data_IF_822180927116
#
_entry.id   IF_822180927116
#
_cell.length_a   1.000
_cell.length_b   1.000
_cell.length_c   1.000
_cell.angle_alpha   90.00
_cell.angle_beta   90.00
_cell.angle_gamma   90.00
#
_symmetry.space_group_name_H-M   'P 1'
#
loop_
_entity.id
_entity.type
_entity.pdbx_description
1 polymer ?
#
# COMPACT_ATOMS: atom_id res chain seq x y z
N UNK A 1 -22.65 -2.59 -34.08
CA UNK A 1 -22.51 -0.54 -33.75
C UNK A 1 -23.34 -0.27 -32.35
N UNK A 2 -24.38 -0.01 -33.09
CA UNK A 2 -25.63 0.69 -32.06
C UNK A 2 -25.60 0.22 -30.45
N UNK A 3 -25.51 -0.95 -29.72
CA UNK A 3 -25.53 -1.44 -28.33
C UNK A 3 -24.14 -0.70 -27.88
N UNK A 4 -23.12 -0.25 -28.37
CA UNK A 4 -22.26 -0.16 -27.67
C UNK A 4 -21.99 0.96 -27.28
N UNK A 5 -22.22 2.08 -28.21
CA UNK A 5 -22.79 3.42 -28.42
C UNK A 5 -23.68 3.95 -27.23
N UNK A 6 -25.14 2.82 -27.28
CA UNK A 6 -26.01 2.98 -25.95
C UNK A 6 -25.81 3.04 -24.86
N UNK A 7 -24.81 1.70 -24.46
CA UNK A 7 -24.60 1.19 -22.93
C UNK A 7 -23.09 2.82 -22.28
N UNK A 8 -22.69 3.50 -23.54
CA UNK A 8 -21.57 4.64 -23.25
C UNK A 8 -22.46 5.66 -22.76
N UNK A 9 -23.63 6.29 -23.61
CA UNK A 9 -24.21 6.98 -23.63
C UNK A 9 -25.35 6.92 -21.88
N UNK A 10 -25.66 6.10 -21.44
CA UNK A 10 -26.22 5.66 -20.29
C UNK A 10 -25.20 5.84 -18.92
N UNK A 11 -23.85 5.27 -19.19
CA UNK A 11 -22.46 5.62 -18.21
C UNK A 11 -22.30 7.11 -17.75
N UNK A 12 -22.52 7.94 -19.00
CA UNK A 12 -21.97 9.07 -19.06
C UNK A 12 -23.54 10.18 -17.99
N UNK A 13 -24.51 9.53 -18.60
CA UNK A 13 -25.57 10.19 -17.61
C UNK A 13 -26.01 9.65 -16.37
N UNK A 14 -25.87 8.26 -16.24
CA UNK A 14 -25.79 7.78 -14.60
C UNK A 14 -24.55 8.88 -13.80
N UNK A 15 -23.37 9.14 -14.07
CA UNK A 15 -22.07 10.09 -13.37
C UNK A 15 -22.54 11.26 -14.10
N UNK A 16 -23.00 12.19 -14.58
CA UNK A 16 -23.84 13.49 -14.45
C UNK A 16 -24.85 13.60 -13.57
N UNK A 17 -25.99 12.62 -13.21
CA UNK A 17 -27.11 12.45 -12.60
C UNK A 17 -26.63 12.61 -11.24
N UNK A 18 -25.21 11.38 -10.72
CA UNK A 18 -24.55 11.50 -9.54
C UNK A 18 -24.08 12.59 -9.37
N UNK A 19 -23.03 13.45 -10.28
CA UNK A 19 -22.71 14.28 -10.15
C UNK A 19 -23.52 15.90 -9.84
N UNK A 20 -24.88 15.71 -10.31
CA UNK A 20 -25.57 17.30 -10.02
C UNK A 20 -26.32 16.72 -8.63
N UNK A 21 -26.89 15.36 -8.07
CA UNK A 21 -26.86 14.99 -6.67
C UNK A 21 -25.64 15.90 -5.85
N UNK A 22 -24.65 15.48 -6.57
CA UNK A 22 -23.36 15.50 -5.46
C UNK A 22 -23.40 17.14 -5.07
N UNK A 23 -23.41 17.54 -6.14
CA UNK A 23 -23.72 19.56 -5.77
C UNK A 23 -24.36 19.85 -5.46
N UNK A 24 -25.47 19.45 -5.84
CA UNK A 24 -26.71 19.67 -4.52
C UNK A 24 -26.64 19.33 -2.98
N UNK A 25 -25.82 18.94 -2.82
CA UNK A 25 -25.58 18.25 -1.38
C UNK A 25 -23.99 19.32 -1.15
N UNK A 26 -23.44 19.41 -1.77
CA UNK A 26 -22.20 20.72 -1.55
C UNK A 26 -22.54 22.20 -0.92
N UNK A 27 -23.52 22.13 -2.18
CA UNK A 27 -24.64 23.51 -1.76
C UNK A 27 -24.91 23.28 -1.10
N UNK A 28 -25.84 22.94 -0.99
CA UNK A 28 -26.56 22.27 0.93
C UNK A 28 -25.77 22.58 2.26
N UNK A 29 -24.49 21.58 2.35
CA UNK A 29 -23.90 21.82 2.74
C UNK A 29 -22.43 23.06 3.09
N UNK A 30 -22.38 24.02 2.15
CA UNK A 30 -21.77 25.11 2.35
C UNK A 30 -22.68 26.28 3.05
N UNK A 31 -24.03 25.98 2.70
CA UNK A 31 -24.89 26.77 3.26
C UNK A 31 -24.88 26.94 4.72
N UNK A 32 -25.23 25.29 5.19
CA UNK A 32 -24.88 24.95 7.14
C UNK A 32 -23.75 25.16 7.31
N UNK A 33 -22.63 25.33 6.39
CA UNK A 33 -21.03 25.71 7.33
C UNK A 33 -21.10 27.44 7.37
N UNK A 34 -21.77 28.12 6.23
CA UNK A 34 -21.89 29.57 6.90
C UNK A 34 -22.37 30.00 7.54
N UNK A 35 -23.50 29.03 8.23
CA UNK A 35 -24.76 29.54 8.70
C UNK A 35 -24.36 29.51 9.92
N UNK A 36 -23.11 27.82 10.11
CA UNK A 36 -22.09 28.12 11.74
C UNK A 36 -21.08 28.67 11.72
N UNK A 37 -20.71 29.10 10.77
CA UNK A 37 -19.54 30.15 10.59
C UNK A 37 -19.94 31.62 10.91
N UNK A 38 -21.18 31.71 10.72
CA UNK A 38 -21.70 33.49 10.80
C UNK A 38 -22.08 33.45 12.51
N UNK A 39 -22.35 32.69 12.84
CA UNK A 39 -22.59 32.01 14.46
C UNK A 39 -21.41 32.54 15.62
N UNK A 40 -20.03 31.89 15.22
CA UNK A 40 -19.63 32.34 15.77
C UNK A 40 -18.35 33.36 16.11
N UNK A 41 -18.94 34.05 16.29
CA UNK A 41 -17.77 35.36 16.03
C UNK A 41 -18.27 36.33 16.67
N UNK A 42 -19.34 35.93 17.77
CA UNK A 42 -19.72 36.59 18.72
C UNK A 42 -19.64 36.00 20.27
N UNK A 43 -18.34 36.06 21.11
CA UNK A 43 -18.28 36.22 22.31
C UNK A 43 -16.89 35.58 22.97
N UNK A 44 -16.10 36.46 23.29
CA UNK A 44 -15.36 36.00 24.21
C UNK A 44 -15.51 35.21 25.19
N UNK A 45 -14.93 34.00 25.65
CA UNK A 45 -15.29 33.24 26.86
C UNK A 45 -14.48 33.58 27.62
N UNK A 46 -14.63 34.06 29.22
CA UNK A 46 -14.35 34.27 30.69
C UNK A 46 -13.48 32.96 30.69
N UNK A 47 -12.08 33.47 31.46
CA UNK A 47 -11.57 32.94 32.34
C UNK A 47 -12.29 31.79 33.11
N UNK A 48 -12.27 30.36 32.44
CA UNK A 48 -12.17 29.05 33.40
C UNK A 48 -11.68 28.11 32.95
N UNK A 49 -10.36 27.32 33.83
CA UNK A 49 -9.33 26.37 33.28
C UNK A 49 -10.30 25.05 33.25
N UNK A 50 -10.24 24.34 32.00
CA UNK A 50 -10.77 23.34 31.74
C UNK A 50 -9.27 22.29 31.58
N UNK A 51 -9.50 21.37 32.57
CA UNK A 51 -8.27 20.54 33.32
C UNK A 51 -8.21 19.37 32.04
N UNK A 52 -7.28 19.20 31.21
CA UNK A 52 -7.16 17.71 29.62
C UNK A 52 -7.47 16.96 30.95
N UNK A 53 -8.64 16.07 30.07
CA UNK A 53 -8.89 15.03 30.38
C UNK A 53 -7.65 13.63 30.32
N UNK A 54 -7.16 13.18 31.58
CA UNK A 54 -5.61 12.04 31.92
C UNK A 54 -6.26 11.06 31.13
N UNK A 55 -5.08 10.55 30.33
CA UNK A 55 -5.25 9.20 29.31
C UNK A 55 -5.62 8.23 30.21
N UNK A 56 -6.65 7.50 29.88
CA UNK A 56 -7.10 6.38 30.82
C UNK A 56 -8.59 5.88 30.42
N UNK A 57 -9.01 4.48 30.55
CA UNK A 57 -10.57 4.45 30.84
C UNK A 57 -11.48 4.95 31.67
N UNK A 58 -12.40 6.06 31.33
CA UNK A 58 -12.83 6.47 32.58
C UNK A 58 -13.72 5.61 33.33
N UNK A 59 -13.42 4.71 33.77
CA UNK A 59 -13.95 3.62 34.73
C UNK A 59 -13.11 3.50 36.01
N UNK A 60 -14.00 3.44 37.08
CA UNK A 60 -13.46 3.84 38.41
C UNK A 60 -14.27 3.32 39.46
N UNK A 61 -13.91 2.82 40.40
CA UNK A 61 -14.81 1.99 41.51
C UNK A 61 -15.14 3.61 42.76
N UNK A 62 -16.61 3.46 42.76
CA UNK A 62 -16.66 4.37 43.85
C UNK A 62 -16.60 4.14 45.15
N UNK A 63 -17.37 4.42 46.29
CA UNK A 63 -17.06 4.48 47.89
C UNK A 63 -18.17 3.56 48.49
N UNK A 64 -18.99 3.09 47.22
CA UNK A 64 -20.24 2.09 47.49
C UNK A 64 -20.44 0.96 46.93
N UNK A 65 -18.85 0.92 46.39
CA UNK A 65 -18.77 -0.26 46.13
C UNK A 65 -18.89 -0.81 44.26
N UNK A 66 -19.91 -0.46 44.13
CA UNK A 66 -20.34 -0.17 42.10
C UNK A 66 -18.50 0.25 41.29
N UNK A 67 -18.85 0.41 40.22
CA UNK A 67 -17.84 0.66 39.17
C UNK A 67 -18.90 1.71 38.46
N UNK A 68 -18.26 2.50 38.11
CA UNK A 68 -18.99 3.48 37.45
C UNK A 68 -17.99 3.81 36.50
N UNK A 69 -18.84 3.66 35.25
CA UNK A 69 -18.12 4.09 33.64
C UNK A 69 -18.56 5.63 32.91
N UNK A 70 -18.03 6.75 33.23
CA UNK A 70 -18.29 8.29 32.07
C UNK A 70 -17.83 8.02 30.95
N UNK A 71 -18.80 8.87 30.38
CA UNK A 71 -18.61 8.76 28.80
C UNK A 71 -19.58 10.12 28.10
N UNK A 72 -18.75 10.70 27.05
CA UNK A 72 -18.94 12.13 26.82
C UNK A 72 -20.48 11.54 25.41
N UNK A 73 -21.83 11.93 26.11
CA UNK A 73 -22.89 11.73 25.49
C UNK A 73 -23.42 12.60 24.57
N UNK A 74 -22.57 13.88 24.39
CA UNK A 74 -22.93 15.12 23.64
C UNK A 74 -22.44 16.03 23.65
N UNK A 75 -22.25 16.56 23.22
CA UNK A 75 -21.86 18.40 24.04
C UNK A 75 -23.42 19.16 24.17
N UNK A 76 -23.05 20.16 25.23
CA UNK A 76 -24.72 21.28 25.48
C UNK A 76 -23.80 22.28 24.72
N UNK A 77 -24.92 23.21 24.90
CA UNK A 77 -25.27 24.08 23.74
C UNK A 77 -23.92 25.41 24.00
N UNK A 78 -23.63 25.54 25.30
CA UNK A 78 -21.77 25.82 25.34
C UNK A 78 -20.77 25.63 25.13
N UNK A 79 -21.18 24.29 24.11
CA UNK A 79 -19.74 23.50 23.48
C UNK A 79 -19.02 22.63 24.64
N UNK A 80 -19.80 22.36 25.55
CA UNK A 80 -19.08 22.11 26.51
C UNK A 80 -19.62 20.48 26.37
N UNK A 81 -18.90 19.34 27.03
CA UNK A 81 -18.75 17.89 27.13
C UNK A 81 -20.03 17.38 27.82
N UNK A 82 -21.06 16.95 27.61
CA UNK A 82 -21.93 16.47 28.20
C UNK A 82 -21.88 14.99 28.41
N UNK A 83 -21.47 14.66 29.97
CA UNK A 83 -21.06 13.48 30.70
C UNK A 83 -22.57 12.51 30.95
N UNK A 84 -22.28 11.11 30.45
CA UNK A 84 -23.14 10.48 30.63
C UNK A 84 -22.54 9.23 31.94
N UNK A 85 -22.83 8.70 32.73
CA UNK A 85 -22.25 7.42 33.34
C UNK A 85 -23.32 6.21 33.34
N UNK A 86 -22.84 5.06 33.46
CA UNK A 86 -23.67 3.63 33.36
C UNK A 86 -22.55 3.28 34.93
N UNK A 87 -23.46 2.25 36.32
CA UNK A 87 -23.31 1.91 36.45
C UNK A 87 -23.46 0.33 36.64
N UNK A 88 -22.09 -0.78 37.31
CA UNK A 88 -22.46 -2.15 37.62
C UNK A 88 -21.40 -2.38 38.39
N UNK A 89 -21.85 -3.68 39.12
CA UNK A 89 -21.34 -4.32 40.55
C UNK A 89 -19.80 -4.71 39.73
N UNK A 90 -19.38 -4.88 38.40
CA UNK A 90 -18.23 -5.73 38.45
C UNK A 90 -17.22 -3.88 37.91
N UNK A 91 -16.06 -4.46 37.46
CA UNK A 91 -15.52 -3.84 36.01
C UNK A 91 -15.82 -4.22 34.79
N UNK A 92 -15.56 -5.61 34.41
CA UNK A 92 -16.35 -5.73 32.84
C UNK A 92 -17.09 -5.65 32.48
N UNK A 93 -18.65 -5.50 33.31
CA UNK A 93 -20.10 -5.05 33.26
C UNK A 93 -19.93 -3.53 32.68
N UNK A 94 -18.95 -3.03 33.88
CA UNK A 94 -18.77 -1.49 33.88
C UNK A 94 -18.47 -1.01 32.48
N UNK A 95 -17.16 -1.85 31.77
CA UNK A 95 -16.60 -1.93 30.51
C UNK A 95 -17.69 -2.34 29.16
N UNK A 96 -18.82 -3.64 29.54
CA UNK A 96 -19.53 -4.09 28.66
C UNK A 96 -20.75 -3.02 28.51
N UNK A 97 -21.34 -2.55 29.36
CA UNK A 97 -22.17 -1.14 29.71
C UNK A 97 -21.80 -0.21 28.72
N UNK A 98 -20.82 0.26 28.93
CA UNK A 98 -20.21 1.70 28.41
C UNK A 98 -20.05 1.69 27.03
N UNK A 99 -19.60 0.19 26.67
CA UNK A 99 -19.35 -0.21 25.34
C UNK A 99 -20.92 0.14 24.40
N UNK A 100 -21.67 -0.71 25.07
CA UNK A 100 -23.19 -0.72 24.64
C UNK A 100 -24.08 0.37 25.08
N UNK A 101 -23.48 1.19 25.43
CA UNK A 101 -24.40 2.59 25.43
C UNK A 101 -23.66 3.36 24.38
N UNK A 102 -22.01 3.42 24.72
CA UNK A 102 -21.21 3.87 23.30
C UNK A 102 -22.27 3.49 22.15
N UNK A 103 -22.17 2.53 21.69
CA UNK A 103 -22.58 1.93 20.78
C UNK A 103 -24.40 2.70 20.13
N UNK A 104 -25.14 2.61 21.49
CA UNK A 104 -26.26 3.20 21.22
C UNK A 104 -26.60 4.67 21.17
N UNK A 105 -26.03 5.36 21.65
CA UNK A 105 -25.63 6.89 21.02
C UNK A 105 -24.94 6.79 19.82
N UNK A 106 -23.87 6.60 19.44
CA UNK A 106 -23.41 5.80 18.12
C UNK A 106 -24.79 5.58 17.01
N UNK A 107 -25.74 4.71 17.50
CA UNK A 107 -26.72 4.34 17.04
C UNK A 107 -28.20 5.56 16.88
N UNK A 108 -27.85 6.29 17.36
CA UNK A 108 -28.75 7.57 16.94
C UNK A 108 -29.36 7.15 15.25
N UNK A 109 -30.73 7.26 15.15
CA UNK A 109 -30.80 6.95 13.52
C UNK A 109 -29.91 7.59 12.64
N UNK A 110 -29.20 7.43 12.26
CA UNK A 110 -28.78 8.27 11.15
C UNK A 110 -29.89 8.49 9.82
N UNK A 111 -30.42 9.92 10.94
CA UNK A 111 -31.49 10.79 9.65
C UNK A 111 -30.51 11.00 8.50
N UNK A 112 -30.68 10.23 7.71
CA UNK A 112 -30.51 10.32 6.28
C UNK A 112 -28.88 9.94 5.68
N UNK A 113 -28.39 9.33 5.82
CA UNK A 113 -27.32 8.84 5.40
C UNK A 113 -27.92 7.33 4.56
N UNK A 114 -28.62 7.89 3.58
CA UNK A 114 -29.12 7.07 1.99
C UNK A 114 -27.97 6.68 1.51
N UNK A 115 -26.85 6.52 1.61
CA UNK A 115 -25.91 6.22 1.34
C UNK A 115 -25.71 4.95 0.80
N UNK A 116 -26.00 4.62 -0.36
CA UNK A 116 -25.40 2.48 -0.80
C UNK A 116 -23.68 2.69 -0.76
N UNK A 117 -23.25 1.48 -0.88
CA UNK A 117 -21.81 0.99 -0.95
C UNK A 117 -21.24 1.52 -2.49
N UNK A 118 -21.93 1.72 -3.34
CA UNK A 118 -21.92 2.05 -5.04
C UNK A 118 -21.88 3.75 -4.66
N UNK A 119 -22.58 4.52 -4.26
CA UNK A 119 -22.35 6.03 -4.44
C UNK A 119 -20.97 6.05 -3.40
N UNK A 120 -21.09 5.31 -1.97
CA UNK A 120 -19.90 5.45 -1.27
C UNK A 120 -18.56 5.42 -2.03
N UNK A 121 -18.32 4.42 -3.15
CA UNK A 121 -17.15 3.94 -3.61
C UNK A 121 -16.59 4.95 -4.70
N UNK A 122 -17.86 5.72 -5.15
CA UNK A 122 -17.86 7.01 -6.48
C UNK A 122 -17.57 7.85 -5.74
N UNK A 123 -17.87 8.52 -3.99
CA UNK A 123 -17.41 9.80 -3.50
C UNK A 123 -15.97 9.37 -2.67
N UNK A 124 -16.19 8.23 -2.52
CA UNK A 124 -14.12 7.87 -1.73
C UNK A 124 -12.88 8.16 -3.00
N UNK A 125 -13.63 7.55 -4.23
CA UNK A 125 -12.60 7.85 -5.17
C UNK A 125 -12.03 9.45 -5.72
N UNK A 126 -13.45 10.20 -5.41
CA UNK A 126 -13.34 11.41 -5.96
C UNK A 126 -12.67 12.39 -4.75
N UNK A 127 -12.37 11.92 -3.51
CA UNK A 127 -11.88 12.43 -2.77
C UNK A 127 -10.50 12.19 -2.11
N UNK A 128 -10.07 10.83 -3.01
CA UNK A 128 -8.46 10.01 -2.62
C UNK A 128 -7.60 10.24 -3.74
N UNK A 129 -6.72 11.39 -2.81
CA UNK A 129 -5.60 11.54 -3.16
C UNK A 129 -4.74 10.16 -3.13
N UNK A 130 -4.47 9.22 -4.30
CA UNK A 130 -4.15 8.21 -4.72
C UNK A 130 -3.68 7.93 -6.19
N UNK A 131 -2.03 7.30 -6.41
CA UNK A 131 -1.66 7.20 -7.52
C UNK A 131 -2.55 6.63 -8.68
N UNK A 132 -2.27 7.06 -9.92
CA UNK A 132 -2.99 6.48 -10.46
C UNK A 132 -3.10 4.96 -10.85
N UNK A 133 -1.74 4.17 -10.72
CA UNK A 133 -1.81 2.47 -10.78
C UNK A 133 -2.40 2.35 -9.43
N UNK A 134 -2.75 2.86 -8.08
CA UNK A 134 -3.52 2.69 -6.81
C UNK A 134 -4.92 3.02 -7.24
N UNK A 135 -5.32 3.42 -7.66
CA UNK A 135 -6.50 4.28 -8.62
C UNK A 135 -7.10 3.45 -9.15
N UNK A 136 -6.49 2.67 -10.28
CA UNK A 136 -7.05 1.31 -11.47
C UNK A 136 -6.99 0.46 -10.87
N UNK A 137 -5.91 0.01 -9.80
CA UNK A 137 -6.40 -0.68 -9.17
C UNK A 137 -7.55 -1.29 -8.23
N UNK A 138 -7.71 0.14 -7.39
CA UNK A 138 -9.13 0.40 -6.45
C UNK A 138 -10.46 0.25 -7.49
N UNK A 139 -10.31 0.92 -8.67
CA UNK A 139 -11.29 0.70 -9.82
C UNK A 139 -11.59 -0.82 -10.03
N UNK A 140 -10.81 -1.39 -10.38
CA UNK A 140 -10.81 -2.77 -10.96
C UNK A 140 -11.58 -3.81 -9.23
N UNK A 141 -10.58 -3.35 -8.75
CA UNK A 141 -11.36 -4.53 -7.82
C UNK A 141 -13.22 -3.57 -6.98
N UNK A 142 -13.74 -2.77 -6.73
CA UNK A 142 -14.74 -2.55 -7.28
C UNK A 142 -15.56 -2.76 -8.03
N UNK A 143 -15.22 -2.19 -9.01
CA UNK A 143 -16.03 -2.93 -10.64
C UNK A 143 -16.61 -4.45 -10.24
N UNK A 144 -15.43 -4.99 -10.12
CA UNK A 144 -15.80 -6.75 -10.45
C UNK A 144 -15.84 -7.71 -9.27
N UNK A 145 -15.80 -7.30 -7.59
CA UNK A 145 -15.86 -7.88 -6.66
C UNK A 145 -16.51 -7.06 -5.72
N UNK A 146 -16.62 -5.99 -5.52
CA UNK A 146 -17.19 -5.52 -4.16
C UNK A 146 -18.83 -4.88 -4.80
N UNK A 147 -18.86 -4.32 -6.60
CA UNK A 147 -20.35 -3.71 -6.62
C UNK A 147 -21.42 -4.63 -6.86
N UNK A 148 -21.00 -5.77 -7.83
CA UNK A 148 -21.66 -6.84 -8.16
C UNK A 148 -22.77 -7.01 -6.79
N UNK A 149 -21.78 -7.60 -5.79
CA UNK A 149 -23.04 -8.36 -4.71
C UNK A 149 -23.30 -7.04 -3.44
N UNK A 150 -22.48 -6.32 -3.06
CA UNK A 150 -22.53 -4.86 -2.04
C UNK A 150 -23.08 -3.85 -2.61
N UNK A 151 -22.87 -3.37 -3.82
CA UNK A 151 -22.95 -2.14 -4.31
C UNK A 151 -24.28 -1.31 -4.28
N UNK A 152 -25.48 -1.94 -4.16
CA UNK A 152 -26.78 -2.07 -3.55
C UNK A 152 -27.78 -1.51 -2.55
N UNK A 153 -26.15 -1.98 -1.46
CA UNK A 153 -26.68 -1.88 0.36
C UNK A 153 -26.18 -0.66 0.84
N UNK A 154 -27.35 -0.40 1.78
CA UNK A 154 -26.73 0.80 2.03
C UNK A 154 -25.49 0.56 3.16
N UNK A 155 -24.78 1.62 3.78
CA UNK A 155 -23.68 1.42 4.10
C UNK A 155 -24.00 1.68 5.58
N UNK A 156 -24.87 2.55 6.61
CA UNK A 156 -25.47 1.82 7.48
C UNK A 156 -26.49 0.61 7.78
N UNK A 157 -26.61 0.09 6.94
CA UNK A 157 -27.26 -1.43 7.42
C UNK A 157 -26.09 -2.63 6.88
N UNK A 158 -24.76 -1.95 6.36
CA UNK A 158 -23.63 -3.02 6.65
C UNK A 158 -23.24 -3.92 7.68
N UNK A 159 -23.41 -5.33 7.65
CA UNK A 159 -22.88 -6.36 8.72
C UNK A 159 -21.81 -6.33 8.70
N UNK A 160 -21.21 -6.54 10.19
CA UNK A 160 -20.23 -7.11 10.34
C UNK A 160 -20.01 -8.91 9.57
N UNK A 161 -21.13 -9.20 9.78
CA UNK A 161 -21.49 -10.51 9.63
C UNK A 161 -21.64 -11.12 8.12
N UNK A 162 -22.53 -9.75 7.22
CA UNK A 162 -22.20 -9.92 5.73
C UNK A 162 -21.41 -9.71 4.97
N UNK A 163 -20.18 -8.75 5.18
CA UNK A 163 -18.74 -8.53 5.23
C UNK A 163 -18.19 -9.60 5.08
N UNK A 164 -18.42 -10.31 6.41
CA UNK A 164 -17.58 -11.89 6.36
C UNK A 164 -17.65 -12.80 5.89
N UNK A 165 -19.01 -13.29 5.34
CA UNK A 165 -19.53 -13.71 4.14
C UNK A 165 -19.14 -13.71 2.95
N UNK A 166 -19.41 -12.40 2.49
CA UNK A 166 -18.83 -11.99 1.45
C UNK A 166 -17.01 -12.10 1.26
N UNK A 167 -16.39 -11.66 2.26
CA UNK A 167 -14.98 -12.12 1.97
C UNK A 167 -14.91 -14.07 1.85
N UNK A 168 -15.33 -14.68 2.93
CA UNK A 168 -15.58 -15.78 2.84
C UNK A 168 -16.10 -16.68 1.48
N UNK A 169 -16.65 -15.76 0.97
CA UNK A 169 -17.68 -16.43 -0.57
C UNK A 169 -16.28 -16.04 -1.46
N UNK A 170 -16.08 -14.78 -1.58
CA UNK A 170 -14.61 -14.54 -2.13
C UNK A 170 -13.20 -15.06 -2.35
N UNK A 171 -13.14 -15.66 -1.19
CA UNK A 171 -12.24 -16.99 -0.68
C UNK A 171 -12.29 -18.35 -1.19
N UNK A 172 -13.47 -18.74 -2.06
CA UNK A 172 -14.03 -20.33 -2.60
C UNK A 172 -14.33 -19.91 -3.80
N UNK A 173 -15.18 -18.62 -4.28
CA UNK A 173 -15.23 -18.39 -6.00
C UNK A 173 -14.93 -17.01 -6.61
N UNK A 174 -14.11 -16.29 -6.10
CA UNK A 174 -14.01 -14.66 -6.10
C UNK A 174 -13.22 -14.81 -7.31
N UNK A 175 -12.46 -15.51 -8.32
CA UNK A 175 -11.68 -15.32 -9.26
C UNK A 175 -13.13 -15.34 -10.81
N UNK A 176 -12.66 -14.29 -11.52
CA UNK A 176 -12.92 -14.08 -12.52
C UNK A 176 -13.52 -15.13 -13.50
N UNK A 177 -12.42 -15.89 -13.87
CA UNK A 177 -12.34 -17.20 -14.39
C UNK A 177 -12.46 -18.53 -13.97
N UNK A 178 -13.08 -18.85 -12.59
CA UNK A 178 -13.47 -19.92 -11.77
C UNK A 178 -12.29 -19.58 -10.71
N UNK A 179 -12.57 -20.70 -9.71
CA UNK A 179 -11.81 -21.15 -7.94
C UNK A 179 -11.80 -19.58 -7.56
N UNK A 180 -11.62 -19.82 -6.18
CA UNK A 180 -11.41 -18.85 -4.98
C UNK A 180 -10.21 -18.12 -5.14
N UNK A 181 -10.35 -16.37 -4.68
CA UNK A 181 -9.53 -15.57 -4.28
C UNK A 181 -8.50 -15.84 -3.36
N UNK A 182 -7.12 -15.47 -3.34
CA UNK A 182 -5.65 -15.41 -2.22
C UNK A 182 -6.10 -14.84 -0.99
N UNK A 183 -5.63 -15.06 -0.30
CA UNK A 183 -6.01 -14.41 0.97
C UNK A 183 -5.32 -13.18 1.10
N UNK A 184 -4.42 -12.82 0.23
CA UNK A 184 -4.37 -11.78 0.21
C UNK A 184 -4.85 -11.01 -0.98
N UNK A 185 -5.53 -11.24 -1.45
CA UNK A 185 -6.72 -10.45 -2.83
C UNK A 185 -7.67 -10.47 -2.06
N UNK A 186 -8.36 -11.17 -0.99
CA UNK A 186 -9.48 -10.97 -0.28
C UNK A 186 -9.07 -9.68 0.79
N UNK A 187 -7.95 -10.18 1.68
CA UNK A 187 -7.81 -9.01 2.40
C UNK A 187 -7.47 -7.63 2.01
N UNK A 188 -6.76 -7.36 0.53
CA UNK A 188 -7.15 -6.09 -0.11
C UNK A 188 -8.20 -5.62 -0.13
N UNK A 189 -9.35 -6.43 -0.70
CA UNK A 189 -10.45 -6.07 -0.64
C UNK A 189 -10.97 -5.61 0.55
N UNK A 190 -10.75 -6.19 1.69
CA UNK A 190 -11.35 -6.46 2.71
C UNK A 190 -10.58 -4.75 3.07
N UNK A 191 -9.90 -4.34 3.22
CA UNK A 191 -8.75 -3.28 3.75
C UNK A 191 -10.00 -1.75 2.80
N UNK A 192 -10.12 -2.37 1.37
CA UNK A 192 -10.49 -1.17 0.74
C UNK A 192 -11.56 -0.88 1.48
N UNK A 193 -12.57 -1.65 1.02
CA UNK A 193 -14.02 -1.31 2.27
C UNK A 193 -13.94 -0.59 2.76
N UNK A 194 -13.20 -1.23 3.79
CA UNK A 194 -12.76 -0.88 5.54
C UNK A 194 -12.55 0.90 5.46
N UNK A 195 -11.61 0.91 4.14
CA UNK A 195 -11.22 2.38 4.09
C UNK A 195 -11.95 3.37 3.93
N UNK A 196 -13.20 3.22 2.60
CA UNK A 196 -14.09 3.75 2.06
C UNK A 196 -15.37 4.08 3.39
N UNK A 197 -15.62 3.36 4.32
CA UNK A 197 -16.29 3.10 4.96
C UNK A 197 -15.87 3.99 6.58
N UNK A 198 -14.49 4.02 6.93
CA UNK A 198 -13.92 4.76 7.96
C UNK A 198 -13.81 6.07 7.20
N UNK A 199 -13.92 6.19 6.14
CA UNK A 199 -14.25 7.90 5.42
C UNK A 199 -15.58 8.32 5.42
N UNK A 200 -16.21 7.64 5.48
CA UNK A 200 -17.30 7.85 5.35
C UNK A 200 -18.28 8.42 6.85
N UNK A 201 -17.77 7.16 7.84
CA UNK A 201 -18.25 7.27 8.92
C UNK A 201 -17.44 8.53 9.85
N UNK A 202 -16.40 9.13 9.69
CA UNK A 202 -15.41 9.72 10.13
C UNK A 202 -16.26 11.55 9.52
N UNK A 203 -16.65 11.48 8.33
CA UNK A 203 -17.21 12.18 7.83
C UNK A 203 -19.40 12.58 8.22
N UNK A 204 -20.14 11.79 8.19
CA UNK A 204 -21.55 11.62 8.12
C UNK A 204 -21.77 10.89 9.97
N UNK A 205 -20.62 10.74 11.05
CA UNK A 205 -20.67 10.48 11.89
C UNK A 205 -21.17 9.28 12.53
N UNK A 206 -21.40 8.42 11.50
CA UNK A 206 -22.90 7.22 11.63
C UNK A 206 -21.55 5.96 12.21
N UNK A 207 -22.15 5.20 12.82
CA UNK A 207 -21.87 3.57 12.98
C UNK A 207 -21.75 2.80 11.96
N UNK A 208 -21.23 1.85 11.60
CA UNK A 208 -20.31 0.75 10.83
C UNK A 208 -20.06 -0.60 11.41
N UNK A 209 -21.52 -1.06 11.66
CA UNK A 209 -21.08 -3.03 12.17
C UNK A 209 -19.89 -3.19 11.26
N UNK A 210 -20.14 -3.14 10.51
CA UNK A 210 -18.75 -3.73 9.28
C UNK A 210 -17.48 -3.03 9.44
N UNK A 211 -17.28 -2.30 10.02
CA UNK A 211 -15.90 -2.15 10.71
C UNK A 211 -15.11 -3.01 11.92
N UNK A 212 -15.91 -4.46 12.75
CA UNK A 212 -15.61 -4.62 13.11
C UNK A 212 -15.20 -6.17 12.66
N UNK A 213 -15.34 -6.12 11.09
CA UNK A 213 -14.79 -7.58 10.41
C UNK A 213 -13.83 -7.32 10.89
N UNK A 214 -12.92 -8.93 11.01
CA UNK A 214 -11.82 -9.42 11.32
C UNK A 214 -11.55 -9.88 9.57
N UNK A 215 -10.51 -9.41 9.25
CA UNK A 215 -9.94 -9.80 8.02
C UNK A 215 -9.09 -10.65 8.42
N UNK A 216 -8.77 -11.45 6.79
CA UNK A 216 -8.18 -12.66 6.85
C UNK A 216 -6.33 -12.44 6.76
N UNK A 217 -5.54 -13.77 7.76
CA UNK A 217 -4.66 -13.46 8.06
C UNK A 217 -3.83 -13.85 6.79
N UNK A 218 -2.55 -13.47 6.30
CA UNK A 218 -1.84 -13.84 4.99
C UNK A 218 -0.51 -14.42 5.72
N UNK A 219 0.00 -15.83 5.48
CA UNK A 219 0.89 -16.12 6.09
C UNK A 219 1.99 -14.93 4.65
N UNK A 220 3.20 -14.31 5.25
CA UNK A 220 4.58 -13.97 4.00
C UNK A 220 4.90 -15.42 3.63
N UNK A 221 4.98 -15.22 2.06
CA UNK A 221 5.99 -16.06 1.53
C UNK A 221 7.18 -15.39 1.99
N UNK A 222 7.94 -16.47 2.32
CA UNK A 222 9.60 -16.25 2.41
C UNK A 222 9.83 -16.30 0.44
N UNK A 223 10.45 -15.08 0.31
CA UNK A 223 11.20 -15.28 -1.18
C UNK A 223 12.99 -16.19 -0.55
N UNK A 224 12.63 -17.00 -1.07
CA UNK A 224 14.27 -17.23 -1.13
C UNK A 224 15.26 -16.54 -2.05
N UNK A 225 15.94 -16.09 -1.81
CA UNK A 225 17.34 -16.00 -2.64
C UNK A 225 17.97 -16.76 -3.75
N UNK A 226 18.63 -16.09 -4.69
CA UNK A 226 19.30 -17.01 -5.32
C UNK A 226 20.67 -17.76 -4.83
N UNK A 227 20.62 -19.10 -4.92
CA UNK A 227 22.03 -19.61 -4.22
C UNK A 227 22.77 -19.44 -5.30
N UNK A 228 24.38 -19.65 -4.71
CA UNK A 228 25.89 -19.70 -5.31
C UNK A 228 25.96 -20.15 -6.39
N UNK A 229 24.96 -21.30 -6.68
CA UNK A 229 24.96 -22.10 -7.59
C UNK A 229 24.54 -21.22 -9.10
N UNK A 230 23.07 -20.83 -8.62
CA UNK A 230 22.41 -20.36 -9.47
C UNK A 230 22.31 -19.30 -10.01
N UNK A 231 23.48 -18.40 -9.42
CA UNK A 231 23.84 -16.99 -9.63
C UNK A 231 25.15 -17.47 -10.55
N UNK A 232 25.82 -18.29 -10.43
CA UNK A 232 27.22 -19.14 -11.43
C UNK A 232 26.51 -18.74 -12.60
N UNK A 233 25.24 -20.12 -12.53
CA UNK A 233 24.62 -20.45 -13.73
C UNK A 233 24.14 -19.60 -14.39
N UNK A 234 23.32 -18.78 -13.57
CA UNK A 234 22.65 -17.18 -14.47
C UNK A 234 23.90 -16.40 -15.14
N UNK A 235 24.96 -16.07 -14.20
CA UNK A 235 26.20 -16.09 -15.44
C UNK A 235 26.84 -16.38 -16.25
N UNK A 236 27.24 -17.63 -16.73
CA UNK A 236 27.25 -18.35 -17.61
C UNK A 236 26.72 -18.49 -18.51
N UNK A 237 24.93 -18.15 -18.29
CA UNK A 237 23.95 -18.36 -19.23
C UNK A 237 23.47 -16.70 -20.17
N UNK A 238 24.18 -15.40 -19.65
CA UNK A 238 24.48 -14.73 -20.21
C UNK A 238 25.03 -14.29 -21.44
N UNK A 239 25.08 -13.74 -22.31
CA UNK A 239 26.00 -13.48 -23.50
C UNK A 239 27.51 -13.58 -23.00
N UNK A 240 28.12 -13.88 -23.81
CA UNK A 240 29.45 -13.65 -23.54
C UNK A 240 29.43 -12.34 -24.13
N UNK A 241 29.42 -11.74 -25.05
CA UNK A 241 29.43 -10.21 -25.65
C UNK A 241 28.33 -9.35 -25.13
N UNK A 242 29.04 -8.34 -23.94
CA UNK A 242 28.09 -7.35 -23.75
C UNK A 242 26.86 -7.07 -24.49
N UNK A 243 26.16 -6.98 -23.73
CA UNK A 243 24.39 -6.40 -24.65
C UNK A 243 23.20 -6.02 -23.28
N UNK A 244 22.42 -4.64 -24.23
CA UNK A 244 21.72 -3.90 -23.39
C UNK A 244 20.62 -4.47 -22.42
N UNK A 245 20.44 -5.81 -23.61
CA UNK A 245 19.21 -6.60 -22.48
C UNK A 245 19.65 -7.16 -21.01
N UNK A 246 20.92 -8.04 -21.63
CA UNK A 246 21.95 -8.70 -20.38
C UNK A 246 22.07 -7.41 -19.09
N UNK A 247 22.28 -6.05 -18.94
CA UNK A 247 23.09 -5.38 -18.54
C UNK A 247 21.76 -5.30 -17.70
N UNK A 248 20.38 -5.57 -17.75
CA UNK A 248 19.58 -5.25 -17.20
C UNK A 248 19.13 -5.91 -15.77
N UNK A 249 19.73 -7.00 -15.89
CA UNK A 249 19.83 -8.39 -15.16
C UNK A 249 20.62 -7.99 -14.14
N UNK A 250 22.09 -7.97 -14.69
CA UNK A 250 23.28 -7.45 -14.35
C UNK A 250 23.50 -6.24 -13.01
N UNK A 251 22.34 -5.52 -13.83
CA UNK A 251 22.18 -4.01 -13.05
C UNK A 251 21.55 -4.66 -11.66
N UNK A 252 20.20 -5.19 -11.88
CA UNK A 252 19.79 -5.94 -10.49
C UNK A 252 20.32 -6.77 -9.70
N UNK A 253 20.92 -7.41 -10.09
CA UNK A 253 21.92 -8.32 -9.40
C UNK A 253 22.98 -7.79 -8.19
N UNK A 254 23.81 -6.59 -9.25
CA UNK A 254 24.72 -6.20 -8.25
C UNK A 254 24.59 -4.57 -7.63
N UNK A 255 23.07 -3.88 -8.10
CA UNK A 255 22.61 -2.75 -7.60
C UNK A 255 20.95 -2.89 -6.87
N UNK A 256 20.60 -3.98 -7.37
CA UNK A 256 19.28 -4.31 -6.52
C UNK A 256 18.24 -3.56 -6.80
N UNK A 257 18.16 -3.09 -8.34
CA UNK A 257 16.77 -2.57 -9.00
C UNK A 257 15.96 -2.95 -9.04
N UNK A 258 14.40 -2.57 -9.13
CA UNK A 258 13.27 -2.98 -8.98
C UNK A 258 12.95 -3.49 -10.75
N UNK A 259 12.64 -4.10 -10.92
CA UNK A 259 12.12 -4.16 -12.65
C UNK A 259 11.46 -2.68 -13.11
N UNK A 260 10.88 -2.22 -12.57
CA UNK A 260 10.31 -0.85 -13.29
C UNK A 260 11.57 0.14 -13.21
N UNK A 261 12.75 0.40 -12.26
CA UNK A 261 13.86 1.34 -12.51
C UNK A 261 14.53 0.59 -13.54
N UNK A 262 14.63 -0.43 -13.56
CA UNK A 262 15.58 -1.25 -14.83
C UNK A 262 15.36 -0.94 -16.07
N UNK A 263 13.75 -0.95 -16.44
CA UNK A 263 13.17 -0.50 -17.62
C UNK A 263 13.16 0.82 -18.05
N UNK A 264 13.45 1.99 -16.68
CA UNK A 264 13.30 3.23 -17.30
C UNK A 264 14.98 4.04 -17.03
N UNK A 265 15.76 3.26 -17.01
CA UNK A 265 17.32 3.55 -16.72
C UNK A 265 17.52 3.70 -17.90
N UNK A 266 18.23 5.26 -18.71
CA UNK A 266 18.89 5.79 -19.32
C UNK A 266 20.39 5.64 -19.34
N UNK A 267 21.36 5.85 -20.85
CA UNK A 267 22.94 5.95 -20.80
C UNK A 267 22.58 6.78 -19.44
N UNK A 268 22.08 8.12 -19.45
CA UNK A 268 22.75 9.36 -18.54
C UNK A 268 22.49 9.28 -17.11
N UNK A 269 21.91 8.23 -16.55
CA UNK A 269 21.61 7.98 -15.29
C UNK A 269 22.89 6.94 -14.79
N UNK A 270 24.07 6.79 -15.45
CA UNK A 270 25.25 6.42 -15.37
C UNK A 270 26.38 7.04 -15.33
N UNK A 271 27.23 7.44 -14.41
CA UNK A 271 28.36 7.99 -13.78
C UNK A 271 29.56 7.18 -14.08
N UNK A 272 29.88 7.45 -15.28
CA UNK A 272 31.36 6.25 -15.49
C UNK A 272 32.52 6.97 -14.80
N UNK A 273 31.99 8.31 -14.52
CA UNK A 273 33.81 8.67 -13.97
C UNK A 273 33.71 8.32 -12.14
N UNK A 274 32.46 8.54 -11.64
CA UNK A 274 32.13 8.26 -10.26
C UNK A 274 31.85 6.34 -9.87
N UNK A 275 31.57 5.62 -11.20
CA UNK A 275 31.41 4.51 -10.75
C UNK A 275 29.90 3.94 -10.46
N UNK A 276 28.84 5.06 -10.51
CA UNK A 276 26.98 5.25 -9.73
C UNK A 276 26.41 5.15 -11.31
N UNK A 277 25.23 4.71 -10.45
CA UNK A 277 23.66 4.95 -11.06
C UNK A 277 23.38 5.68 -10.20
N UNK A 278 21.92 6.64 -10.89
CA UNK A 278 21.06 7.17 -10.36
C UNK A 278 19.92 6.81 -10.40
N UNK A 279 19.17 6.57 -9.83
CA UNK A 279 17.37 5.87 -9.65
C UNK A 279 16.74 6.79 -9.81
N UNK A 280 16.14 7.11 -11.04
CA UNK A 280 15.05 8.47 -10.64
C UNK A 280 13.28 8.59 -11.13
N UNK A 281 13.57 7.60 -11.81
CA UNK A 281 11.98 6.63 -12.82
C UNK A 281 11.74 5.38 -12.59
N UNK A 282 10.61 5.29 -12.74
CA UNK A 282 10.22 3.60 -12.99
C UNK A 282 9.27 3.97 -14.09
N UNK A 283 8.96 2.84 -14.78
CA UNK A 283 8.33 2.44 -15.64
C UNK A 283 7.04 1.59 -15.07
N UNK A 284 5.45 1.90 -15.51
CA UNK A 284 4.81 1.14 -14.89
C UNK A 284 3.74 0.76 -15.95
N UNK A 285 2.80 -0.02 -16.37
CA UNK A 285 1.64 -0.42 -17.03
C UNK A 285 0.64 0.03 -16.57
N UNK A 286 -0.18 0.52 -16.65
CA UNK A 286 -1.21 0.93 -15.80
C UNK A 286 -2.64 1.26 -16.99
N UNK A 287 -3.74 0.36 -16.37
CA UNK A 287 -5.09 0.64 -17.09
C UNK A 287 -6.12 1.55 -16.90
N UNK A 288 -6.33 2.69 -17.91
CA UNK A 288 -6.86 3.73 -17.85
C UNK A 288 -8.02 3.74 -18.86
N UNK A 289 -9.05 3.94 -18.27
CA UNK A 289 -10.39 3.98 -19.48
C UNK A 289 -10.50 2.57 -20.52
N UNK A 290 -10.12 1.30 -19.95
CA UNK A 290 -10.03 0.04 -20.75
C UNK A 290 -8.73 -0.06 -21.26
N UNK A 291 -8.03 0.97 -21.71
CA UNK A 291 -6.74 0.95 -22.28
C UNK A 291 -5.30 0.53 -21.15
N UNK A 292 -4.65 -0.16 -21.48
CA UNK A 292 -3.58 -0.08 -20.91
C UNK A 292 -2.56 0.39 -21.51
N UNK A 293 -1.50 1.43 -20.82
CA UNK A 293 -0.61 2.67 -21.02
C UNK A 293 0.52 2.24 -19.99
N UNK A 294 1.80 2.14 -20.69
CA UNK A 294 2.97 2.68 -20.06
C UNK A 294 3.20 4.08 -19.65
N UNK A 295 3.54 3.94 -18.34
CA UNK A 295 3.21 5.42 -17.93
C UNK A 295 4.81 5.66 -16.53
N UNK A 296 5.82 6.44 -17.41
CA UNK A 296 6.89 6.74 -16.39
C UNK A 296 6.61 7.92 -15.45
N UNK A 297 7.00 7.05 -14.11
CA UNK A 297 7.03 7.96 -12.44
C UNK A 297 8.00 7.91 -12.29
N UNK A 298 8.43 9.02 -11.13
CA UNK A 298 8.98 9.33 -10.27
C UNK A 298 8.97 8.10 -9.05
N UNK A 299 9.75 7.33 -8.77
CA UNK A 299 9.26 6.45 -7.93
C UNK A 299 8.74 7.10 -6.83
N UNK A 300 8.15 6.43 -5.80
CA UNK A 300 6.47 6.15 -4.52
C UNK A 300 7.47 7.26 -3.54
N UNK A 301 8.57 7.33 -3.34
CA UNK A 301 8.82 7.92 -1.89
C UNK A 301 9.83 9.12 -2.97
N UNK A 302 10.64 9.91 -1.77
CA UNK A 302 11.70 10.87 -2.42
C UNK A 302 13.00 9.39 -2.03
N UNK A 303 12.80 8.74 -0.96
CA UNK A 303 14.19 7.99 -0.33
C UNK A 303 14.41 6.86 -1.92
N UNK A 304 13.44 6.61 -2.78
CA UNK A 304 13.28 5.95 -4.02
C UNK A 304 14.35 6.52 -4.73
N UNK A 305 14.34 8.09 -5.33
CA UNK A 305 15.31 8.28 -5.59
C UNK A 305 16.49 8.32 -5.01
N UNK A 306 17.52 7.87 -5.26
CA UNK A 306 18.70 7.46 -5.06
C UNK A 306 20.42 6.71 -6.21
N UNK A 307 21.04 7.19 -5.30
CA UNK A 307 22.51 6.90 -6.29
C UNK A 307 23.03 5.73 -5.99
N UNK A 308 23.45 4.89 -6.76
CA UNK A 308 23.87 3.27 -6.18
C UNK A 308 25.61 3.50 -7.07
N UNK A 309 26.46 3.08 -5.57
CA UNK A 309 28.13 2.83 -6.68
C UNK A 309 27.80 1.32 -7.09
N UNK A 310 28.57 0.76 -8.52
CA UNK A 310 28.53 -0.38 -8.88
C UNK A 310 29.96 -1.18 -8.91
N UNK A 311 30.21 -1.82 -9.07
CA UNK A 311 31.64 -2.82 -8.87
C UNK A 311 32.27 -2.14 -10.36
N UNK A 312 33.11 -1.86 -10.38
CA UNK A 312 34.36 -2.04 -11.90
C UNK A 312 34.08 -2.63 -12.29
N UNK A 313 34.17 -3.51 -12.66
CA UNK A 313 33.73 -4.96 -13.58
C UNK A 313 32.68 -4.97 -13.97
N UNK A 314 31.42 -4.09 -13.23
CA UNK A 314 29.92 -4.04 -13.59
C UNK A 314 29.75 -2.51 -14.17
N UNK A 315 30.89 -1.96 -14.01
CA UNK A 315 30.75 -0.68 -15.00
C UNK A 315 31.69 -0.59 -16.25
N UNK A 316 32.50 -1.51 -16.58
CA UNK A 316 33.21 -2.09 -17.81
C UNK A 316 32.42 -2.87 -18.47
N UNK A 317 31.62 -3.58 -17.97
CA UNK A 317 30.52 -4.24 -18.27
C UNK A 317 29.27 -3.11 -19.58
N UNK A 318 29.38 -2.86 -18.50
CA UNK A 318 28.04 -1.38 -18.93
C UNK A 318 28.83 -0.16 -20.27
N UNK A 319 29.85 0.04 -20.05
CA UNK A 319 30.10 1.01 -20.49
C UNK A 319 31.00 0.11 -22.53
N UNK A 320 30.85 -1.59 -22.37
CA UNK A 320 30.65 -1.45 -23.88
C UNK A 320 29.23 -1.96 -24.26
N UNK A 321 28.29 -2.61 -23.51
CA UNK A 321 26.88 -2.45 -23.58
C UNK A 321 26.27 -1.55 -24.11
N UNK A 322 26.68 -0.16 -23.47
CA UNK A 322 26.12 1.14 -23.95
C UNK A 322 26.78 1.76 -25.12
N UNK A 323 28.06 1.12 -25.75
CA UNK A 323 28.69 1.57 -26.83
C UNK A 323 27.83 2.08 -28.20
N UNK A 324 28.09 3.32 -28.42
CA UNK A 324 26.96 3.88 -29.44
C UNK A 324 26.02 3.88 -29.22
N UNK A 325 25.47 4.05 -28.15
CA UNK A 325 23.94 4.32 -27.63
C UNK A 325 24.05 6.44 -27.48
N UNK A 326 23.23 7.10 -27.88
CA UNK A 326 22.28 8.16 -26.89
C UNK A 326 22.78 8.61 -25.88
N UNK A 327 23.27 9.40 -25.09
CA UNK A 327 22.91 9.47 -23.42
C UNK A 327 21.34 9.32 -22.90
N UNK A 328 20.52 9.40 -23.80
CA UNK A 328 19.33 9.68 -23.67
C UNK A 328 18.18 8.51 -24.22
N UNK A 329 18.88 7.43 -24.59
CA UNK A 329 18.48 5.77 -24.87
C UNK A 329 18.49 5.32 -23.14
N UNK A 330 17.03 4.77 -23.91
CA UNK A 330 17.29 3.63 -22.50
C UNK A 330 17.91 2.32 -22.52
N UNK A 331 18.64 1.98 -21.51
CA UNK A 331 19.47 1.17 -21.62
C UNK A 331 19.09 -0.26 -22.90
N UNK A 332 17.65 -0.57 -21.62
CA UNK A 332 17.05 -2.07 -22.27
C UNK A 332 16.71 -2.13 -23.98
N UNK A 333 16.38 -0.76 -24.38
CA UNK A 333 15.88 -0.82 -25.91
C UNK A 333 16.57 -0.01 -26.75
N UNK A 334 17.93 0.52 -26.32
CA UNK A 334 18.64 1.52 -26.83
C UNK A 334 17.62 2.79 -28.27
N UNK A 335 16.82 2.87 -27.24
CA UNK A 335 16.05 4.19 -28.12
C UNK A 335 15.74 5.10 -27.32
N UNK A 336 15.11 6.18 -27.62
CA UNK A 336 15.41 7.34 -26.65
C UNK A 336 13.80 7.90 -26.70
N UNK A 337 12.71 6.95 -27.61
CA UNK A 337 11.54 7.11 -27.34
C UNK A 337 10.55 6.23 -26.61
N UNK A 338 11.31 5.07 -26.67
CA UNK A 338 10.22 3.81 -25.91
C UNK A 338 11.19 3.19 -25.15
N UNK A 339 10.47 3.14 -23.67
CA UNK A 339 11.33 2.08 -22.51
C UNK A 339 11.28 0.84 -22.61
N UNK A 340 11.60 -0.06 -22.09
CA UNK A 340 11.23 -1.39 -21.84
C UNK A 340 10.11 -1.58 -21.72
N UNK A 341 9.31 -2.50 -21.87
CA UNK A 341 7.59 -2.88 -21.32
C UNK A 341 8.47 -3.72 -20.41
N UNK A 342 7.76 -3.64 -18.75
CA UNK A 342 8.04 -4.40 -17.56
C UNK A 342 7.88 -6.04 -17.95
N UNK A 343 6.47 -6.22 -18.27
CA UNK A 343 6.18 -8.04 -18.78
C UNK A 343 7.17 -8.46 -20.08
N UNK A 344 7.43 -7.31 -20.76
CA UNK A 344 8.24 -8.12 -21.80
C UNK A 344 9.45 -8.34 -21.57
N UNK A 345 10.19 -7.66 -20.53
CA UNK A 345 11.59 -8.07 -19.41
C UNK A 345 11.38 -9.15 -19.14
N UNK A 346 10.21 -9.19 -18.17
CA UNK A 346 10.32 -10.21 -17.26
C UNK A 346 10.31 -11.68 -17.69
N UNK A 347 9.21 -11.55 -19.22
CA UNK A 347 9.61 -13.13 -19.93
C UNK A 347 11.00 -13.06 -20.63
N UNK A 348 11.76 -11.71 -20.97
CA UNK A 348 13.13 -12.20 -21.19
C UNK A 348 14.01 -12.55 -20.78
N UNK A 349 13.63 -12.45 -19.06
CA UNK A 349 14.37 -13.04 -17.74
C UNK A 349 14.06 -14.43 -17.34
N UNK A 350 12.90 -14.64 -17.66
CA UNK A 350 12.34 -16.22 -17.58
C UNK A 350 12.66 -16.95 -18.69
N UNK A 351 13.18 -16.60 -19.68
CA UNK A 351 13.70 -17.24 -20.80
C UNK A 351 15.01 -17.57 -21.01
N UNK A 352 15.80 -16.54 -20.05
CA UNK A 352 17.35 -16.69 -19.48
C UNK A 352 17.18 -17.61 -18.33
N UNK A 353 16.42 -17.82 -17.54
CA UNK A 353 16.48 -18.50 -16.36
C UNK A 353 16.59 -20.29 -16.81
N UNK A 354 15.41 -20.07 -18.18
CA UNK A 354 14.93 -21.65 -18.58
C UNK A 354 16.33 -22.04 -19.58
N UNK A 355 17.82 -21.53 -20.21
CA UNK A 355 18.49 -21.95 -20.76
C UNK A 355 19.68 -22.03 -19.73
N UNK A 356 19.48 -21.14 -18.46
CA UNK A 356 20.36 -21.76 -17.43
C UNK A 356 20.26 -22.98 -16.65
N UNK A 357 19.26 -23.59 -17.20
CA UNK A 357 18.70 -24.78 -15.96
C UNK A 357 18.23 -24.59 -14.52
N UNK A 358 17.86 -22.66 -14.33
CA UNK A 358 17.26 -22.60 -13.30
C UNK A 358 15.81 -22.74 -13.12
N UNK A 359 15.41 -22.43 -11.73
CA UNK A 359 13.97 -22.87 -11.86
C UNK A 359 13.16 -21.38 -11.64
N UNK A 360 11.85 -21.39 -12.24
CA UNK A 360 11.41 -20.23 -12.44
C UNK A 360 11.23 -19.34 -11.22
N UNK A 361 11.55 -18.75 -10.88
CA UNK A 361 11.92 -17.05 -10.15
C UNK A 361 11.06 -15.56 -10.87
N UNK A 362 10.62 -15.44 -9.75
CA UNK A 362 10.30 -13.50 -10.08
C UNK A 362 11.50 -12.82 -10.17
N UNK A 363 11.32 -11.90 -10.76
CA UNK A 363 12.63 -10.80 -11.46
C UNK A 363 13.01 -10.19 -9.94
N UNK A 364 11.91 -9.93 -9.22
CA UNK A 364 12.14 -9.18 -7.71
C UNK A 364 12.86 -10.22 -6.73
N UNK A 365 13.29 -11.08 -7.07
CA UNK A 365 14.54 -12.92 -6.44
C UNK A 365 15.76 -11.74 -6.48
N UNK A 366 16.16 -11.13 -7.93
CA UNK A 366 17.47 -10.61 -7.70
C UNK A 366 17.09 -9.71 -7.08
N UNK A 367 17.03 -9.06 -6.33
CA UNK A 367 17.02 -8.03 -5.86
C UNK A 367 17.13 -8.05 -4.07
N UNK A 368 16.25 -9.18 -4.13
CA UNK A 368 16.17 -10.32 -2.66
C UNK A 368 17.76 -10.61 -2.30
N UNK A 369 17.95 -10.96 -3.49
CA UNK A 369 19.78 -12.33 -3.16
C UNK A 369 20.77 -11.28 -3.56
N UNK A 370 20.40 -9.35 -3.61
CA UNK A 370 21.55 -8.54 -3.88
C UNK A 370 21.26 -8.31 -2.10
N UNK A 371 20.34 -7.58 -1.78
CA UNK A 371 20.40 -7.36 -0.19
C UNK A 371 20.43 -8.47 0.60
N UNK A 372 20.17 -10.28 0.59
CA UNK A 372 20.88 -10.45 1.10
C UNK A 372 22.25 -10.85 1.44
N UNK A 373 23.03 -10.64 -0.25
CA UNK A 373 24.62 -10.90 0.51
C UNK A 373 25.28 -9.26 0.25
N UNK A 374 24.72 -8.32 0.39
CA UNK A 374 24.85 -7.54 1.01
C UNK A 374 24.70 -7.63 2.38
N UNK A 375 24.50 -7.85 2.94
CA UNK A 375 24.05 -8.39 4.54
C UNK A 375 25.15 -9.36 5.28
N UNK A 376 25.19 -10.47 3.96
CA UNK A 376 25.94 -11.80 4.70
C UNK A 376 27.93 -11.49 4.29
N UNK A 377 28.01 -9.98 3.76
CA UNK A 377 29.37 -9.51 3.56
C UNK A 377 29.70 -8.45 4.63
N UNK A 378 28.59 -8.16 5.29
CA UNK A 378 29.17 -7.29 6.44
C UNK A 378 28.82 -5.43 6.25
N UNK A 379 27.63 -5.38 5.08
CA UNK A 379 27.23 -4.10 4.93
C UNK A 379 25.91 -3.74 5.72
N UNK A 380 25.90 -2.68 6.36
CA UNK A 380 25.16 -2.31 7.41
C UNK A 380 23.66 -2.06 7.05
N UNK A 381 22.78 -2.56 7.88
CA UNK A 381 21.52 -2.68 7.21
C UNK A 381 20.87 -1.45 6.79
N UNK A 382 21.47 -0.18 7.46
CA UNK A 382 20.84 1.38 6.55
C UNK A 382 21.27 1.60 5.31
N UNK A 383 22.71 1.10 5.47
CA UNK A 383 23.35 1.40 3.99
C UNK A 383 22.81 0.92 2.53
N UNK A 384 22.31 -0.69 2.92
CA UNK A 384 21.38 -1.52 2.27
C UNK A 384 20.02 -1.09 2.15
N UNK A 385 19.66 -0.28 3.27
CA UNK A 385 17.98 0.00 2.72
C UNK A 385 18.11 1.09 2.22
N UNK A 386 19.21 2.18 1.98
CA UNK A 386 19.53 3.10 0.96
C UNK A 386 19.64 3.26 0.21
N UNK A 387 20.49 2.18 0.03
CA UNK A 387 20.97 1.25 -1.78
C UNK A 387 19.81 0.78 -2.77
N UNK A 388 19.07 0.29 -1.55
CA UNK A 388 17.78 -0.50 -2.35
C UNK A 388 16.45 0.86 -1.93
N UNK A 389 16.45 2.03 -1.75
CA UNK A 389 15.50 2.77 -1.58
C UNK A 389 14.03 2.32 -0.73
N UNK A 390 14.54 1.64 0.07
CA UNK A 390 13.35 1.26 1.23
C UNK A 390 12.90 2.51 1.96
N UNK A 391 11.42 3.05 2.32
CA UNK A 391 10.68 3.71 3.27
C UNK A 391 11.25 3.23 4.36
N UNK A 392 11.34 2.26 4.73
CA UNK A 392 11.20 1.50 5.81
C UNK A 392 12.35 0.57 6.11
N UNK A 393 13.06 0.90 7.21
CA UNK A 393 14.51 -0.35 6.92
C UNK A 393 14.16 -1.41 7.50
N UNK A 394 12.45 -1.69 8.19
CA UNK A 394 12.31 -2.83 8.83
C UNK A 394 12.09 -3.70 7.73
N UNK A 395 11.84 -2.79 6.49
CA UNK A 395 11.56 -4.00 4.93
C UNK A 395 13.26 -4.66 5.17
N UNK A 396 13.99 -3.94 5.25
CA UNK A 396 15.56 -4.89 4.78
C UNK A 396 15.68 -5.74 6.09
N UNK A 397 15.08 -5.08 6.97
CA UNK A 397 15.55 -5.76 8.41
C UNK A 397 14.83 -7.44 8.51
N UNK A 398 13.58 -7.29 7.82
CA UNK A 398 12.85 -8.96 7.57
C UNK A 398 13.60 -9.57 6.87
N UNK A 399 14.70 -9.40 5.95
CA UNK A 399 15.09 -10.12 4.82
C UNK A 399 16.18 -10.67 6.14
N UNK A 400 16.33 -10.09 6.55
CA UNK A 400 17.90 -10.44 7.90
C UNK A 400 16.95 -11.70 8.53
N UNK A 401 15.87 -12.29 8.88
CA UNK A 401 15.13 -12.51 10.08
C UNK A 401 16.42 -14.14 10.55
N UNK A 402 17.01 -15.12 9.71
CA UNK A 402 17.44 -16.03 10.06
C UNK A 402 18.85 -16.07 9.35
N UNK A 403 20.16 -15.27 9.93
CA UNK A 403 21.32 -15.66 9.86
C UNK A 403 21.78 -16.65 9.92
N UNK A 404 22.36 -17.63 9.16
CA UNK A 404 23.68 -18.89 9.11
C UNK A 404 24.11 -18.60 10.15
N UNK A 405 23.73 -19.91 11.44
CA UNK A 405 25.07 -20.38 12.15
C UNK A 405 26.44 -19.95 12.12
N UNK A 406 26.76 -19.84 10.84
CA UNK A 406 28.19 -19.67 10.32
C UNK A 406 28.15 -18.40 9.81
N UNK A 407 27.51 -17.51 9.66
CA UNK A 407 27.60 -15.94 9.61
C UNK A 407 27.48 -15.56 11.40
N UNK A 408 26.97 -16.16 12.21
CA UNK A 408 27.08 -15.79 13.44
C UNK A 408 28.32 -16.04 14.37
N UNK A 409 29.46 -17.14 13.89
CA UNK A 409 30.14 -17.53 14.51
C UNK A 409 31.22 -16.77 13.64
N UNK A 410 31.48 -16.48 12.37
CA UNK A 410 31.82 -15.29 12.17
C UNK A 410 32.08 -13.96 12.61
N UNK A 411 30.94 -13.56 12.83
CA UNK A 411 31.15 -12.59 13.77
C UNK A 411 31.51 -12.07 14.59
N UNK A 412 30.98 -13.41 15.76
CA UNK A 412 31.41 -13.56 17.16
C UNK A 412 33.10 -14.06 17.24
N UNK A 413 33.55 -14.35 16.22
CA UNK A 413 35.00 -14.19 15.82
C UNK A 413 35.75 -12.89 15.78
N UNK A 414 35.54 -11.75 15.79
CA UNK A 414 35.29 -10.68 15.14
C UNK A 414 35.50 -9.55 16.74
N UNK A 415 34.73 -10.19 17.23
CA UNK A 415 34.66 -9.43 18.69
C UNK A 415 35.06 -10.22 19.92
N UNK A 416 35.90 -10.95 19.73
CA UNK A 416 36.46 -11.78 21.17
C UNK A 416 37.44 -11.10 21.43
N UNK A 417 36.93 -10.96 23.07
CA UNK A 417 37.89 -10.51 23.78
C UNK A 417 39.54 -10.55 24.01
N UNK A 418 39.65 -12.28 23.78
CA UNK A 418 40.60 -13.19 23.80
C UNK A 418 41.52 -12.60 23.11
N UNK A 419 41.59 -11.38 22.12
CA UNK A 419 41.81 -11.20 20.61
C UNK A 419 43.73 -12.50 20.86
N UNK A 420 43.72 -13.19 20.28
CA UNK A 420 45.40 -13.78 19.68
C UNK A 420 45.97 -14.29 21.09
N UNK A 421 45.54 -14.44 22.19
CA UNK A 421 45.74 -15.63 23.13
C UNK A 421 45.72 -16.82 22.88
N UNK A 422 46.66 -17.44 21.89
CA UNK A 422 47.24 -18.86 21.39
C UNK A 422 48.68 -18.96 21.44
#
# INVERSE_FOLDING_TARGET
>A
HSKKSMRFGIKILIICVVFVKINRYQVMQNTIVRTSYLYSQSEQPSKGGCRLPKTGENIYKRKDGRWEARFISGRKSDGCAKYTSVYARTYAAAKAKLEDRKRMIVSRPAGSCRLTVKELFVWYLSQAEIKPSTRARYVFLIEHHILPELGSIFVVSLTAKQLSDFLSQKRQSGRLHGGGLSAKSVRDIGVLIKAALRFASAEYHFYCDALNTKLPKTKQREIEPFSAWELDQLRKGLSPSPNHKDAGILLSANGGLRLGEVCALRVSDIDFQNGTVSIERAVQRVRQNGKTKLIIQTPKSEKSVRVIPLPNDMMAYLKKAVSGLSQNAYILTGRTDKPMEPRTYQYYFESVLRRCGIRKRSYHTLRHTYATRCIENGIDVKSVSEMLGHADVTTTLRLYVHPSLDSKRQAIQKISFLGGVA
#
